data_IF_384990808341
#
_entry.id   IF_384990808341
#
_cell.length_a   1.000
_cell.length_b   1.000
_cell.length_c   1.000
_cell.angle_alpha   90.00
_cell.angle_beta   90.00
_cell.angle_gamma   90.00
#
_symmetry.space_group_name_H-M   'P 1'
#
loop_
_entity.id
_entity.type
_entity.pdbx_description
1 polymer ?
#
# COMPACT_ATOMS: atom_id res chain seq x y z
N UNK A 1 -17.62 -9.37 -5.78
CA UNK A 1 -17.01 -7.96 -4.71
C UNK A 1 -16.04 -8.38 -4.69
N UNK A 2 -14.92 -7.30 -4.41
CA UNK A 2 -13.46 -6.98 -4.24
C UNK A 2 -13.22 -7.65 -2.71
N UNK A 3 -12.51 -8.51 -2.47
CA UNK A 3 -11.92 -8.67 -1.22
C UNK A 3 -10.83 -7.70 -0.36
N UNK A 4 -10.32 -7.52 0.63
CA UNK A 4 -9.57 -6.82 1.19
C UNK A 4 -8.19 -6.66 0.49
N UNK A 5 -7.50 -7.72 0.21
CA UNK A 5 -6.34 -7.76 -0.46
C UNK A 5 -6.11 -6.91 -1.59
N UNK A 6 -7.69 -7.55 -2.87
CA UNK A 6 -8.06 -6.66 -3.91
C UNK A 6 -7.71 -5.19 -3.69
N UNK A 7 -8.98 -4.66 -2.61
CA UNK A 7 -8.76 -3.17 -2.53
C UNK A 7 -7.70 -2.25 -1.64
N UNK A 8 -6.99 -3.01 -1.38
CA UNK A 8 -5.19 -2.54 -1.28
C UNK A 8 -4.45 -2.53 -2.16
N UNK A 9 -4.72 -3.77 -2.93
CA UNK A 9 -3.92 -3.98 -4.23
C UNK A 9 -4.19 -2.66 -5.08
N UNK A 10 -5.62 -2.10 -5.46
CA UNK A 10 -5.97 -0.91 -6.47
C UNK A 10 -5.90 0.19 -5.48
N UNK A 11 -6.05 0.42 -4.16
CA UNK A 11 -5.65 1.45 -3.70
C UNK A 11 -3.56 1.97 -4.01
N UNK A 12 -3.05 0.53 -3.72
CA UNK A 12 -1.85 1.48 -4.01
C UNK A 12 -1.63 1.88 -5.41
N UNK A 13 -2.27 0.31 -6.24
CA UNK A 13 -1.65 0.57 -7.98
C UNK A 13 -2.45 2.01 -8.32
N UNK A 14 -3.70 2.74 -7.99
CA UNK A 14 -3.65 4.33 -8.38
C UNK A 14 -2.73 4.94 -7.55
N UNK A 15 -2.33 4.98 -6.76
CA UNK A 15 -1.29 5.71 -5.97
C UNK A 15 -0.26 5.36 -6.55
N UNK A 16 0.29 4.60 -7.70
CA UNK A 16 1.36 3.89 -8.31
C UNK A 16 1.07 4.79 -9.60
N UNK A 17 -0.08 4.87 -10.18
CA UNK A 17 -0.24 5.70 -11.41
C UNK A 17 -0.04 7.08 -11.34
N UNK A 18 -0.84 7.53 -9.98
CA UNK A 18 -0.37 9.29 -9.79
C UNK A 18 0.72 8.98 -9.70
N UNK A 19 1.90 8.78 -9.36
CA UNK A 19 3.14 9.40 -8.96
C UNK A 19 3.61 8.92 -10.46
N UNK A 20 3.43 8.09 -11.11
CA UNK A 20 3.95 7.56 -12.34
C UNK A 20 3.69 9.35 -13.15
N UNK A 21 2.72 9.56 -12.95
CA UNK A 21 1.90 10.73 -13.77
C UNK A 21 2.77 11.85 -13.32
N UNK A 22 3.08 11.81 -12.03
CA UNK A 22 3.41 13.06 -11.75
C UNK A 22 5.53 13.10 -11.80
N UNK A 23 5.67 12.13 -11.72
CA UNK A 23 7.19 12.07 -11.56
C UNK A 23 7.91 11.22 -12.91
N UNK A 24 7.11 11.05 -13.98
CA UNK A 24 7.63 10.14 -14.87
C UNK A 24 7.75 8.77 -14.97
N UNK A 25 7.75 8.21 -13.67
CA UNK A 25 8.18 6.72 -13.72
C UNK A 25 9.36 6.38 -12.59
N UNK A 26 10.56 6.91 -12.90
CA UNK A 26 11.83 7.22 -12.74
C UNK A 26 12.25 6.97 -11.57
N UNK A 27 10.75 6.99 -10.28
CA UNK A 27 10.89 6.43 -8.92
C UNK A 27 10.19 5.27 -8.65
N UNK A 28 10.73 4.92 -7.82
CA UNK A 28 9.68 3.44 -7.53
C UNK A 28 8.79 3.89 -6.65
N UNK A 29 7.79 3.46 -6.60
CA UNK A 29 6.44 3.56 -5.65
C UNK A 29 6.45 2.57 -4.20
N UNK A 30 6.40 3.37 -3.53
CA UNK A 30 6.91 3.17 -1.65
C UNK A 30 6.00 3.70 -1.46
N UNK A 31 4.93 2.79 -0.06
CA UNK A 31 3.72 3.25 0.85
C UNK A 31 4.17 3.29 2.03
N UNK A 32 4.04 3.89 2.75
CA UNK A 32 4.10 3.81 4.48
C UNK A 32 2.38 2.98 4.96
N UNK A 33 2.53 2.34 5.73
CA UNK A 33 1.28 1.71 6.29
C UNK A 33 0.20 2.74 6.48
N UNK A 34 0.76 3.78 7.35
CA UNK A 34 -0.27 5.45 7.72
C UNK A 34 -0.87 5.53 6.34
N UNK A 35 -0.07 5.92 5.32
CA UNK A 35 -0.67 6.89 4.11
C UNK A 35 -1.64 5.56 3.70
N UNK A 36 -1.39 4.07 3.61
CA UNK A 36 -2.64 2.98 2.87
C UNK A 36 -3.47 3.37 3.35
N UNK A 37 -3.57 3.66 5.27
CA UNK A 37 -4.75 3.83 5.57
C UNK A 37 -5.33 5.16 5.44
N UNK A 38 -4.69 5.99 5.45
CA UNK A 38 -5.62 7.42 4.92
C UNK A 38 -6.05 7.08 3.43
N UNK A 39 -5.46 6.44 2.45
CA UNK A 39 -6.27 6.08 1.52
C UNK A 39 -6.72 5.30 1.21
N UNK A 40 -7.40 4.24 1.89
CA UNK A 40 -7.96 3.26 2.28
C UNK A 40 -9.82 4.14 2.74
N UNK A 41 -9.31 4.77 3.63
CA UNK A 41 -10.19 5.77 4.40
C UNK A 41 -10.85 6.64 3.32
N UNK A 42 -10.02 7.27 2.39
CA UNK A 42 -10.78 8.34 1.50
C UNK A 42 -11.22 7.17 0.38
N UNK A 43 -10.74 6.23 -0.19
CA UNK A 43 -11.51 5.30 -1.55
C UNK A 43 -12.30 4.52 -0.65
N UNK A 44 -12.54 4.08 0.45
CA UNK A 44 -13.72 3.25 1.25
C UNK A 44 -13.96 3.59 2.49
N UNK A 45 -14.65 4.85 2.33
CA UNK A 45 -15.22 5.85 4.00
C UNK A 45 -16.16 5.09 4.56
N UNK A 46 -16.84 4.11 3.74
CA UNK A 46 -17.92 3.11 5.19
C UNK A 46 -17.39 1.87 5.94
N UNK A 47 -15.80 1.82 5.62
CA UNK A 47 -15.29 1.03 6.68
C UNK A 47 -14.50 1.36 7.07
N UNK A 48 -14.13 0.71 8.56
CA UNK A 48 -13.24 1.02 9.33
C UNK A 48 -12.14 0.51 9.15
N UNK A 49 -10.85 1.39 8.87
CA UNK A 49 -9.28 0.52 8.61
C UNK A 49 -8.26 1.20 9.29
N UNK A 50 -7.48 -0.13 10.15
CA UNK A 50 -6.57 0.05 11.36
C UNK A 50 -5.28 -0.14 10.58
N UNK A 51 -4.38 0.31 11.22
CA UNK A 51 -3.31 0.06 10.82
C UNK A 51 -2.43 -1.18 10.89
N UNK A 52 -3.18 -1.90 12.07
CA UNK A 52 -2.89 -2.95 12.48
C UNK A 52 -3.35 -4.82 11.50
N UNK A 53 -4.52 -4.14 11.28
CA UNK A 53 -4.86 -5.12 10.07
C UNK A 53 -4.48 -5.00 8.56
N UNK A 54 -4.15 -3.31 8.27
CA UNK A 54 -3.79 -3.15 7.08
C UNK A 54 -2.29 -4.10 6.73
N UNK A 55 -1.58 -3.61 7.96
CA UNK A 55 -0.29 -4.49 8.25
C UNK A 55 -0.39 -5.99 7.97
N UNK A 56 -1.21 -6.75 8.52
CA UNK A 56 -1.58 -8.36 8.01
C UNK A 56 -1.69 -8.88 7.10
N UNK A 57 -2.47 -7.66 5.90
CA UNK A 57 -3.07 -7.70 4.76
C UNK A 57 -1.89 -7.77 3.76
N UNK A 58 -0.97 -6.28 4.23
CA UNK A 58 0.17 -6.38 3.64
C UNK A 58 1.23 -7.62 3.42
N UNK A 59 1.70 -8.20 4.94
CA UNK A 59 2.21 -8.91 4.73
C UNK A 59 1.72 -10.29 4.18
N UNK A 60 0.73 -10.68 4.17
CA UNK A 60 -0.07 -11.65 3.19
C UNK A 60 0.71 -11.42 1.80
N UNK A 61 0.19 -10.36 1.36
CA UNK A 61 0.36 -9.88 0.08
C UNK A 61 1.84 -10.03 -0.53
N UNK A 62 2.39 -10.19 0.63
CA UNK A 62 4.53 -9.79 0.46
C UNK A 62 4.18 -11.66 0.22
N UNK A 63 4.05 -12.55 0.98
CA UNK A 63 4.05 -13.58 1.19
C UNK A 63 3.45 -14.76 -0.38
N UNK A 64 2.47 -13.98 -1.07
CA UNK A 64 2.01 -13.77 -2.98
C UNK A 64 2.74 -13.15 -3.19
N UNK A 65 3.60 -12.37 -2.63
CA UNK A 65 4.63 -11.74 -4.20
C UNK A 65 4.00 -10.17 -4.35
N UNK A 66 2.98 -9.86 -4.63
CA UNK A 66 2.13 -8.90 -5.30
C UNK A 66 3.15 -7.60 -3.86
N UNK A 67 3.41 -7.60 -2.92
CA UNK A 67 4.03 -6.08 -2.69
C UNK A 67 5.54 -6.84 -1.81
N UNK A 68 6.01 -5.94 -1.45
CA UNK A 68 7.66 -6.21 -0.71
C UNK A 68 7.76 -5.13 0.54
N UNK A 69 8.12 -5.60 1.67
CA UNK A 69 8.46 -4.87 2.45
C UNK A 69 10.03 -3.96 1.97
N UNK A 70 10.08 -2.48 2.03
CA UNK A 70 11.12 -2.03 1.89
C UNK A 70 11.85 -1.81 3.04
N UNK A 71 12.88 -2.61 3.73
CA UNK A 71 13.72 -2.78 4.51
C UNK A 71 14.43 -1.75 4.93
N UNK A 72 15.35 -0.70 3.63
CA UNK A 72 15.88 0.01 3.40
C UNK A 72 15.04 1.68 3.84
N UNK A 73 13.54 1.81 3.61
CA UNK A 73 12.93 2.91 3.83
C UNK A 73 12.15 3.01 4.86
N UNK A 74 12.06 1.57 5.65
CA UNK A 74 11.12 0.92 6.54
C UNK A 74 12.00 1.66 8.19
N UNK A 75 11.62 2.25 8.74
CA UNK A 75 12.63 2.53 10.17
C UNK A 75 11.07 1.96 11.00
N UNK A 76 12.04 2.34 12.41
CA UNK A 76 11.50 2.47 13.94
C UNK A 76 10.41 2.73 13.77
N UNK A 77 9.00 1.91 13.76
CA UNK A 77 7.57 2.35 13.71
C UNK A 77 6.62 2.52 12.76
N UNK A 78 7.58 2.68 11.73
CA UNK A 78 7.31 3.05 10.34
C UNK A 78 7.23 1.73 9.16
N UNK A 79 6.45 0.96 8.59
CA UNK A 79 6.45 -0.18 7.84
C UNK A 79 6.51 0.51 6.29
N UNK A 80 7.33 0.42 5.33
CA UNK A 80 6.93 0.65 4.07
C UNK A 80 7.28 -0.15 3.26
N UNK A 81 6.25 -0.10 2.46
CA UNK A 81 6.13 -1.10 1.67
C UNK A 81 6.17 -0.54 0.03
N UNK A 82 6.10 -1.67 -1.00
CA UNK A 82 6.71 -1.39 -2.53
C UNK A 82 5.46 -2.22 -2.93
N UNK A 83 5.18 -1.46 -3.98
CA UNK A 83 4.39 -2.59 -5.06
C UNK A 83 5.08 -2.97 -6.10
N UNK A 84 4.60 -4.47 -6.07
CA UNK A 84 5.57 -5.48 -7.10
C UNK A 84 4.41 -5.69 -7.96
N UNK A 85 4.94 -5.25 -9.34
CA UNK A 85 4.67 -5.82 -10.48
C UNK A 85 5.04 -6.65 -11.51
#
# INVERSE_FOLDING_TARGET
>A
MMDVKEKVLQVMRSRAALQEKALGGEYPFRMATWNLRLAMEKEFPDEEWRSADLRKILMELAKDGAVSKDTYASRIGQAVWRLEV
#
